data_IF_674091837074
#
_entry.id   IF_674091837074
#
_cell.length_a   1.000
_cell.length_b   1.000
_cell.length_c   1.000
_cell.angle_alpha   90.00
_cell.angle_beta   90.00
_cell.angle_gamma   90.00
#
_symmetry.space_group_name_H-M   'P 1'
#
loop_
_entity.id
_entity.type
_entity.pdbx_description
1 polymer ?
#
# COMPACT_ATOMS: atom_id res chain seq x y z
N UNK A 1 3.19 0.51 -9.73
CA UNK A 1 4.21 -0.39 -9.59
C UNK A 1 3.73 -1.88 -9.80
N UNK A 2 3.08 -2.32 -8.71
CA UNK A 2 2.30 -3.74 -8.48
C UNK A 2 2.10 -4.23 -10.26
N UNK A 3 1.25 -3.08 -10.80
CA UNK A 3 -0.15 -3.41 -11.87
C UNK A 3 1.16 -3.71 -12.88
N UNK A 4 2.25 -2.98 -13.26
CA UNK A 4 3.45 -3.31 -14.35
C UNK A 4 3.82 -4.45 -14.59
N UNK A 5 4.18 -4.36 -12.85
CA UNK A 5 5.27 -5.93 -13.01
C UNK A 5 4.38 -7.09 -13.03
N UNK A 6 3.15 -6.92 -12.69
CA UNK A 6 1.99 -8.15 -13.27
C UNK A 6 2.03 -8.59 -14.63
N UNK A 7 1.81 -7.15 -15.25
CA UNK A 7 1.54 -7.09 -16.82
C UNK A 7 3.04 -7.57 -17.71
N UNK A 8 3.84 -7.12 -17.27
CA UNK A 8 5.34 -7.87 -17.15
C UNK A 8 5.45 -9.52 -17.58
N UNK A 9 5.06 -9.79 -16.38
CA UNK A 9 5.06 -11.31 -15.78
C UNK A 9 3.92 -12.29 -16.72
N UNK A 10 3.51 -11.66 -17.42
CA UNK A 10 2.19 -12.31 -18.51
C UNK A 10 0.79 -12.41 -17.11
N UNK A 11 0.72 -12.11 -15.92
CA UNK A 11 -0.27 -12.59 -15.06
C UNK A 11 -1.36 -11.52 -15.72
N UNK A 12 -2.66 -12.17 -15.61
CA UNK A 12 -3.98 -11.62 -15.79
C UNK A 12 -4.44 -11.59 -14.43
N UNK A 13 -4.62 -11.49 -13.72
CA UNK A 13 -5.01 -10.66 -13.03
C UNK A 13 -4.19 -10.04 -11.39
N UNK A 14 -4.50 -8.79 -10.90
CA UNK A 14 -4.06 -8.44 -9.59
C UNK A 14 -5.17 -8.83 -8.61
N UNK A 15 -4.45 -9.08 -7.58
CA UNK A 15 -5.02 -9.00 -5.72
C UNK A 15 -4.58 -8.16 -5.06
N UNK A 16 -5.41 -7.65 -4.09
CA UNK A 16 -4.86 -6.56 -3.37
C UNK A 16 -6.10 -6.99 -2.12
N UNK A 17 -5.67 -6.21 -0.76
CA UNK A 17 -6.18 -5.72 0.24
C UNK A 17 -6.73 -4.56 0.60
N UNK A 18 -8.00 -4.19 1.42
CA UNK A 18 -7.74 -2.58 1.59
C UNK A 18 -9.08 -3.35 2.70
N UNK A 19 -8.54 -2.05 3.84
CA UNK A 19 -9.62 -1.44 5.07
C UNK A 19 -10.61 -0.28 4.96
N UNK A 20 -9.60 0.85 5.03
CA UNK A 20 -10.40 2.16 4.63
C UNK A 20 -10.76 2.34 3.11
N UNK A 21 -9.92 1.63 2.15
CA UNK A 21 -10.55 1.49 0.80
C UNK A 21 -9.86 2.15 -0.26
N UNK A 22 -8.80 3.30 0.24
CA UNK A 22 -7.98 4.16 -0.55
C UNK A 22 -7.07 3.14 -1.44
N UNK A 23 -6.44 2.14 -1.02
CA UNK A 23 -5.40 1.13 -1.24
C UNK A 23 -6.16 0.19 -2.52
N UNK A 24 -7.28 0.09 -2.30
CA UNK A 24 -8.15 -1.25 -3.25
C UNK A 24 -8.60 -0.01 -4.26
N UNK A 25 -8.97 1.36 -3.87
CA UNK A 25 -9.45 2.28 -5.08
C UNK A 25 -8.06 2.59 -5.90
N UNK A 26 -7.02 3.21 -5.57
CA UNK A 26 -5.62 2.98 -6.48
C UNK A 26 -5.58 1.29 -7.07
N UNK A 27 -5.33 0.77 -6.42
CA UNK A 27 -5.34 -0.94 -7.40
C UNK A 27 -6.29 -0.89 -8.38
N UNK A 28 -7.61 -0.95 -8.06
CA UNK A 28 -8.52 -1.08 -9.17
C UNK A 28 -8.31 -0.07 -10.41
N UNK A 29 -7.35 1.07 -10.49
CA UNK A 29 -7.59 2.14 -11.36
C UNK A 29 -6.65 2.21 -11.54
N UNK A 30 -5.09 1.43 -11.06
CA UNK A 30 -3.97 0.84 -11.71
C UNK A 30 -4.10 -0.39 -12.96
N UNK A 31 -5.24 -1.37 -12.59
CA UNK A 31 -5.44 -2.64 -12.87
C UNK A 31 -6.12 -2.19 -14.23
N UNK A 32 -7.06 -1.36 -14.13
CA UNK A 32 -7.66 -1.01 -15.39
C UNK A 32 -7.02 -0.55 -16.43
N UNK A 33 -6.32 0.49 -16.01
CA UNK A 33 -5.37 1.25 -16.96
C UNK A 33 -4.02 0.03 -17.53
N UNK A 34 -3.37 -0.94 -16.88
CA UNK A 34 -2.67 -2.03 -17.48
C UNK A 34 -3.81 -2.90 -18.31
N UNK A 35 -5.39 -3.10 -18.50
CA UNK A 35 -6.11 -4.25 -18.45
C UNK A 35 -6.14 -5.41 -17.81
N UNK A 36 -5.56 -5.32 -16.41
CA UNK A 36 -5.72 -6.12 -15.83
C UNK A 36 -6.65 -6.89 -14.87
N UNK A 37 -7.48 -7.79 -14.89
CA UNK A 37 -8.61 -7.67 -13.90
C UNK A 37 -8.57 -7.70 -12.51
N UNK A 38 -9.01 -7.30 -11.57
CA UNK A 38 -8.72 -6.83 -10.68
C UNK A 38 -9.74 -7.53 -9.28
N UNK A 39 -9.20 -8.34 -8.37
CA UNK A 39 -10.07 -8.50 -7.19
C UNK A 39 -9.23 -8.02 -5.84
N UNK A 40 -10.38 -7.45 -5.24
CA UNK A 40 -10.05 -6.94 -3.88
C UNK A 40 -10.83 -7.71 -2.72
N UNK A 41 -10.19 -7.74 -2.02
CA UNK A 41 -10.23 -8.80 -0.50
C UNK A 41 -10.66 -7.91 0.70
N UNK A 42 -12.30 -7.65 1.44
CA UNK A 42 -12.26 -6.42 2.14
C UNK A 42 -13.02 -6.88 3.11
N UNK A 43 -13.29 -6.60 4.60
CA UNK A 43 -13.51 -6.86 5.24
C UNK A 43 -15.39 -6.54 5.59
N UNK A 44 -16.23 -7.28 5.57
CA UNK A 44 -17.27 -6.98 5.50
C UNK A 44 -18.13 -5.96 6.52
N UNK A 45 -17.04 -5.42 7.46
CA UNK A 45 -17.81 -4.16 8.57
C UNK A 45 -16.93 -3.09 7.83
N UNK A 46 -16.08 -3.48 7.37
CA UNK A 46 -15.00 -2.61 6.26
C UNK A 46 -16.30 -1.87 5.09
N UNK A 47 -16.87 -2.80 4.09
CA UNK A 47 -17.31 -3.01 3.29
C UNK A 47 -18.69 -1.75 3.48
N UNK A 48 -19.43 -2.38 4.72
CA UNK A 48 -20.39 -1.40 5.19
C UNK A 48 -19.96 0.13 5.31
N UNK A 49 -19.46 0.81 5.96
CA UNK A 49 -18.60 1.73 6.86
C UNK A 49 -17.95 2.20 5.15
N UNK A 50 -17.50 1.74 4.32
CA UNK A 50 -16.77 2.88 3.26
C UNK A 50 -17.48 1.87 2.27
N UNK A 51 -18.84 2.16 1.66
CA UNK A 51 -19.80 2.28 0.40
C UNK A 51 -19.12 3.02 -0.63
N UNK A 52 -18.87 4.83 -0.54
CA UNK A 52 -18.71 5.44 -1.59
C UNK A 52 -17.19 4.99 -2.11
N UNK A 53 -16.03 4.05 -1.14
CA UNK A 53 -14.93 3.53 -2.22
C UNK A 53 -15.14 2.34 -2.39
N UNK A 54 -16.32 1.23 -2.13
CA UNK A 54 -16.85 -0.10 -2.93
C UNK A 54 -16.80 0.42 -4.16
N UNK A 55 -17.93 1.83 -4.26
CA UNK A 55 -18.35 1.70 -5.52
C UNK A 55 -17.53 2.72 -6.34
N UNK A 56 -16.65 3.73 -6.09
CA UNK A 56 -15.51 3.71 -6.61
C UNK A 56 -15.08 2.33 -7.29
N UNK A 57 -14.89 1.32 -6.49
CA UNK A 57 -14.07 0.32 -6.99
C UNK A 57 -14.23 -0.20 -8.15
N UNK A 58 -15.39 -0.34 -7.72
CA UNK A 58 -16.71 -1.27 -8.55
C UNK A 58 -16.69 -0.39 -9.98
N UNK A 59 -16.54 0.63 -10.40
CA UNK A 59 -16.68 1.52 -11.52
C UNK A 59 -15.32 1.56 -12.28
N UNK A 60 -14.64 1.12 -11.37
CA UNK A 60 -12.84 0.85 -12.15
C UNK A 60 -12.95 -0.43 -12.88
N UNK A 61 -13.92 -1.52 -12.14
CA UNK A 61 -14.29 -2.79 -13.02
C UNK A 61 -13.30 -4.13 -11.79
N UNK A 62 -13.14 -3.27 -10.70
CA UNK A 62 -12.84 -4.43 -9.62
C UNK A 62 -13.98 -5.28 -9.19
N UNK A 63 -13.44 -7.10 -8.74
CA UNK A 63 -14.41 -6.80 -7.71
C UNK A 63 -13.81 -7.26 -6.57
N UNK A 64 -14.99 -6.98 -5.55
CA UNK A 64 -14.83 -7.10 -4.18
C UNK A 64 -15.44 -8.43 -3.58
N UNK A 65 -14.50 -8.88 -3.08
CA UNK A 65 -14.19 -10.18 -2.23
C UNK A 65 -14.48 -10.07 -0.79
N UNK A 66 -16.18 -9.73 -0.07
CA UNK A 66 -16.73 -9.89 0.85
C UNK A 66 -15.85 -10.67 2.16
N UNK A 67 -15.12 -10.47 2.94
CA UNK A 67 -14.60 -11.68 3.95
C UNK A 67 -15.33 -11.50 5.29
N UNK A 68 -15.73 -12.58 5.80
CA UNK A 68 -16.59 -12.53 7.11
C UNK A 68 -15.74 -13.63 7.60
N UNK A 69 -14.82 -13.68 7.90
CA UNK A 69 -13.72 -14.68 9.02
C UNK A 69 -13.32 -13.71 9.89
N UNK A 70 -13.35 -13.98 10.91
CA UNK A 70 -12.99 -13.02 11.94
C UNK A 70 -13.22 -12.04 12.61
N UNK A 71 -12.64 -11.20 12.55
CA UNK A 71 -13.00 -9.93 12.93
C UNK A 71 -13.73 -9.23 11.70
N UNK A 72 -14.02 -9.26 10.63
CA UNK A 72 -13.98 -9.05 9.49
C UNK A 72 -13.57 -7.23 8.90
N UNK A 73 -12.43 -7.24 9.20
CA UNK A 73 -11.46 -5.96 9.14
C UNK A 73 -10.08 -6.34 8.30
N UNK A 74 -9.49 -5.20 8.02
CA UNK A 74 -8.43 -5.22 7.29
C UNK A 74 -7.56 -6.40 7.25
N UNK A 75 -7.36 -7.19 8.63
CA UNK A 75 -6.42 -8.40 8.91
C UNK A 75 -6.96 -9.40 8.40
N UNK A 76 -8.29 -9.88 8.59
CA UNK A 76 -8.64 -11.15 7.84
C UNK A 76 -8.84 -10.80 6.17
N UNK A 77 -9.22 -10.08 5.90
CA UNK A 77 -9.27 -9.20 4.17
C UNK A 77 -7.59 -9.49 3.73
N UNK A 78 -6.56 -9.03 4.83
CA UNK A 78 -5.33 -9.38 4.06
C UNK A 78 -5.05 -11.20 3.76
N UNK A 79 -5.32 -12.12 5.15
CA UNK A 79 -5.49 -13.36 5.41
C UNK A 79 -6.09 -13.97 4.11
N UNK A 80 -7.22 -13.75 4.04
CA UNK A 80 -7.83 -14.42 3.00
C UNK A 80 -7.76 -13.80 1.49
N UNK A 81 -6.80 -12.72 1.05
CA UNK A 81 -5.85 -12.46 0.19
C UNK A 81 -4.59 -12.64 0.11
N UNK A 82 -4.27 -13.51 0.66
CA UNK A 82 -2.82 -14.21 1.07
C UNK A 82 -3.15 -16.35 0.19
N UNK A 83 -4.29 -16.33 0.82
CA UNK A 83 -4.45 -17.51 0.41
C UNK A 83 -5.01 -17.74 -1.15
N UNK A 84 -5.89 -16.86 -1.29
CA UNK A 84 -6.42 -16.79 -2.72
C UNK A 84 -5.11 -16.84 -3.79
N UNK A 85 -4.41 -15.71 -3.41
CA UNK A 85 -2.67 -15.71 -3.90
C UNK A 85 -2.28 -16.81 -3.97
N UNK A 86 -1.86 -17.51 -3.06
CA UNK A 86 -0.74 -19.19 -2.98
C UNK A 86 -2.26 -20.18 -3.86
N UNK A 87 -3.17 -20.21 -3.48
CA UNK A 87 -3.59 -20.91 -4.46
C UNK A 87 -4.20 -20.48 -6.00
N UNK A 88 -3.66 -19.45 -6.51
CA UNK A 88 -3.48 -18.89 -8.26
C UNK A 88 -2.49 -18.33 -8.48
N UNK A 89 -1.30 -18.28 -7.85
CA UNK A 89 -0.21 -17.82 -8.02
C UNK A 89 0.31 -17.87 -9.83
N UNK A 90 -0.17 -18.53 -10.15
CA UNK A 90 0.28 -18.91 -11.70
C UNK A 90 -0.25 -17.99 -12.76
N UNK A 91 -1.43 -17.38 -12.47
CA UNK A 91 -2.11 -16.51 -13.25
C UNK A 91 -2.30 -14.94 -12.72
N UNK A 92 -1.92 -14.80 -11.06
CA UNK A 92 -2.69 -13.78 -10.30
C UNK A 92 -1.23 -13.47 -9.57
N UNK A 93 -0.79 -11.89 -9.83
CA UNK A 93 -0.06 -11.42 -8.99
C UNK A 93 -0.62 -10.38 -7.88
N UNK A 94 0.34 -10.64 -6.38
CA UNK A 94 -0.34 -9.99 -4.80
C UNK A 94 -0.04 -8.62 -4.94
N UNK A 95 -0.67 -7.68 -4.97
CA UNK A 95 -0.48 -6.36 -4.92
C UNK A 95 -0.43 -5.89 -2.99
N UNK A 96 0.75 -6.30 -2.79
CA UNK A 96 0.81 -6.03 -1.02
C UNK A 96 1.25 -4.17 -1.32
N UNK A 97 0.02 -3.66 -0.78
CA UNK A 97 0.37 -1.94 -0.42
C UNK A 97 1.05 -1.86 1.12
N UNK A 98 1.47 -2.83 2.14
CA UNK A 98 2.20 -2.46 3.03
C UNK A 98 3.81 -3.00 3.15
N UNK A 99 4.32 -3.12 4.05
CA UNK A 99 5.78 -3.36 4.34
C UNK A 99 5.75 -5.28 5.23
N UNK A 100 4.66 -5.98 4.83
CA UNK A 100 4.66 -6.82 5.39
C UNK A 100 4.75 -8.20 4.21
N UNK A 101 4.61 -8.60 4.60
CA UNK A 101 5.43 -10.43 4.15
C UNK A 101 6.37 -10.77 4.03
N UNK A 102 6.61 -11.52 2.65
CA UNK A 102 7.86 -11.89 1.72
C UNK A 102 8.75 -10.34 1.40
N UNK A 103 10.16 -10.20 1.73
CA UNK A 103 11.02 -9.18 1.87
C UNK A 103 11.12 -8.57 0.61
N UNK A 104 10.91 -9.32 -0.52
CA UNK A 104 10.38 -8.38 -2.01
C UNK A 104 9.45 -7.77 -1.77
N UNK A 105 8.30 -7.91 -1.53
CA UNK A 105 6.99 -6.84 -1.20
C UNK A 105 7.27 -5.73 -0.13
N UNK A 106 8.25 -6.14 0.67
CA UNK A 106 8.96 -4.92 1.78
C UNK A 106 10.03 -4.15 0.64
N UNK A 107 10.55 -4.63 0.21
CA UNK A 107 11.85 -3.90 -1.01
C UNK A 107 10.92 -2.42 -1.88
N UNK A 108 10.09 -3.69 -2.62
CA UNK A 108 9.10 -2.83 -3.82
C UNK A 108 8.10 -1.78 -3.03
N UNK A 109 7.54 -2.14 -2.10
CA UNK A 109 6.81 -1.11 -1.21
C UNK A 109 7.42 0.22 -0.56
N UNK A 110 8.46 -0.31 -0.32
CA UNK A 110 9.86 0.54 0.33
C UNK A 110 10.21 1.56 -0.49
N UNK A 111 10.86 0.59 -1.79
CA UNK A 111 11.41 2.17 -2.47
C UNK A 111 10.40 2.72 -2.98
N UNK A 112 9.39 2.38 -3.59
CA UNK A 112 8.26 3.19 -4.12
C UNK A 112 8.24 4.69 -2.94
N UNK A 113 7.43 4.39 -1.96
CA UNK A 113 7.28 5.37 -0.92
C UNK A 113 8.18 6.04 -0.47
N UNK A 114 9.50 5.64 -0.19
CA UNK A 114 10.77 6.37 -0.43
C UNK A 114 10.90 7.45 -1.27
N UNK A 115 9.99 7.96 -2.12
CA UNK A 115 10.07 8.93 -3.27
C UNK A 115 9.77 10.18 -2.21
N UNK A 116 8.73 9.97 -0.97
CA UNK A 116 8.35 10.92 -0.23
C UNK A 116 9.86 11.45 0.42
N UNK A 117 10.09 10.90 0.93
CA UNK A 117 11.16 10.88 2.20
C UNK A 117 12.20 11.77 1.05
N UNK A 118 12.81 11.52 -0.23
CA UNK A 118 13.35 12.03 -1.28
C UNK A 118 12.75 13.49 -1.75
N UNK A 119 12.06 13.70 -1.54
CA UNK A 119 11.35 14.54 -1.74
C UNK A 119 11.29 15.66 -0.41
N UNK A 120 10.78 15.54 0.43
CA UNK A 120 11.08 16.13 1.89
C UNK A 120 12.51 16.75 1.95
N UNK A 121 13.34 15.84 2.06
CA UNK A 121 15.00 16.45 1.99
C UNK A 121 15.27 17.42 1.60
N UNK A 122 14.91 16.77 0.26
CA UNK A 122 15.11 18.28 -1.19
C UNK A 122 14.24 19.32 -1.00
N UNK A 123 12.98 19.47 -0.44
CA UNK A 123 12.38 20.82 -0.38
C UNK A 123 13.02 21.67 1.37
N UNK A 124 13.41 20.81 2.31
CA UNK A 124 14.02 20.79 3.70
C UNK A 124 15.30 21.84 3.29
N UNK A 125 16.04 21.09 1.92
CA UNK A 125 17.20 22.10 1.81
C UNK A 125 16.92 23.63 1.21
N UNK A 126 15.98 23.08 0.29
CA UNK A 126 15.84 24.33 -0.55
C UNK A 126 15.31 25.13 0.09
N UNK A 127 14.68 25.34 1.20
CA UNK A 127 13.43 26.01 2.24
C UNK A 127 14.45 26.95 3.11
N UNK A 128 14.70 25.33 3.96
CA UNK A 128 16.30 26.23 4.70
C UNK A 128 17.65 26.46 4.64
N UNK A 129 17.80 25.76 3.22
CA UNK A 129 19.43 25.69 2.28
C UNK A 129 20.48 24.62 3.04
N UNK A 130 19.66 24.14 4.21
CA UNK A 130 19.93 22.80 4.65
C UNK A 130 18.84 21.92 5.86
N UNK A 131 19.45 20.69 6.18
CA UNK A 131 18.42 20.08 7.06
C UNK A 131 18.33 20.38 8.24
N UNK A 132 17.18 21.53 9.28
CA UNK A 132 17.59 22.07 10.40
C UNK A 132 17.73 20.99 11.23
N UNK A 133 18.47 21.89 12.51
CA UNK A 133 18.77 21.04 13.57
C UNK A 133 18.00 20.27 14.17
N UNK A 134 16.59 20.47 14.60
CA UNK A 134 15.70 19.82 15.46
C UNK A 134 14.43 19.83 14.25
N UNK A 135 14.15 18.98 13.91
CA UNK A 135 12.75 18.71 13.34
C UNK A 135 12.16 17.16 13.95
N UNK A 136 10.82 17.41 13.88
CA UNK A 136 10.13 15.89 14.39
C UNK A 136 9.42 15.43 12.59
N UNK A 137 9.57 14.56 12.84
CA UNK A 137 8.72 13.69 11.28
C UNK A 137 7.68 13.03 12.08
N UNK A 138 6.39 12.96 12.32
CA UNK A 138 5.57 12.62 12.74
C UNK A 138 4.51 11.83 11.94
N UNK A 139 4.50 10.46 11.99
CA UNK A 139 3.40 9.96 10.73
C UNK A 139 2.88 8.74 11.51
N UNK A 140 1.94 8.34 11.02
CA UNK A 140 1.08 7.27 11.27
C UNK A 140 1.56 5.85 10.84
N UNK A 141 1.50 5.00 12.30
CA UNK A 141 2.06 3.94 11.51
C UNK A 141 1.16 2.78 11.53
N UNK A 142 0.90 2.35 10.40
CA UNK A 142 -0.57 1.03 10.37
C UNK A 142 0.49 -0.28 9.69
N UNK A 143 0.45 -0.94 8.03
CA UNK A 143 1.21 -1.49 8.11
C UNK A 143 2.85 -1.07 7.68
N UNK A 144 3.30 -0.13 7.77
CA UNK A 144 4.19 0.22 7.71
C UNK A 144 5.10 1.20 7.07
N UNK A 145 4.17 1.00 5.42
CA UNK A 145 4.56 1.68 3.96
C UNK A 145 4.89 2.98 4.15
N UNK A 146 3.81 3.68 5.10
CA UNK A 146 3.80 5.48 5.14
C UNK A 146 5.20 5.68 5.82
N UNK A 147 5.27 4.87 7.36
CA UNK A 147 6.07 5.56 7.71
C UNK A 147 7.61 5.26 7.16
N UNK A 148 8.05 3.91 6.46
CA UNK A 148 9.16 3.72 6.08
C UNK A 148 9.34 4.62 4.91
N UNK A 149 8.47 5.38 3.80
CA UNK A 149 8.49 6.14 3.09
C UNK A 149 8.89 7.48 3.18
N UNK A 150 8.54 7.83 4.58
CA UNK A 150 8.48 9.29 5.09
C UNK A 150 9.50 9.18 5.72
N UNK A 151 10.44 8.37 6.68
CA UNK A 151 10.90 8.21 7.16
C UNK A 151 13.01 7.56 6.77
N UNK A 152 12.24 6.81 5.47
CA UNK A 152 13.92 5.98 5.05
C UNK A 152 15.00 7.06 5.06
N UNK A 153 14.68 8.21 4.25
CA UNK A 153 15.97 9.74 3.81
C UNK A 153 16.62 9.92 5.26
N UNK A 154 15.79 9.98 6.49
CA UNK A 154 16.53 10.53 7.36
C UNK A 154 16.30 9.43 8.56
N UNK A 155 16.35 7.89 8.29
CA UNK A 155 16.70 7.32 9.40
C UNK A 155 17.76 7.27 10.08
N UNK A 156 19.14 7.73 9.13
CA UNK A 156 20.56 7.64 9.94
C UNK A 156 20.82 9.02 10.06
N UNK A 157 20.39 10.13 10.34
CA UNK A 157 20.52 10.93 11.37
C UNK A 157 20.66 10.93 12.65
N UNK A 158 21.23 11.68 13.05
CA UNK A 158 21.46 11.50 14.82
C UNK A 158 20.20 11.95 15.38
N UNK A 159 19.69 11.27 16.20
CA UNK A 159 18.09 11.44 16.92
C UNK A 159 17.61 12.88 17.32
N UNK A 160 18.93 13.23 18.14
CA UNK A 160 19.27 14.73 18.54
C UNK A 160 18.94 15.87 17.45
N UNK A 161 18.99 15.64 15.92
CA UNK A 161 18.93 16.14 15.13
C UNK A 161 17.25 15.66 14.13
N UNK A 162 16.92 14.65 14.24
CA UNK A 162 15.74 14.10 13.94
C UNK A 162 14.53 13.68 14.75
N UNK A 163 14.04 14.11 15.43
CA UNK A 163 13.17 12.87 15.30
C UNK A 163 12.05 11.87 15.23
N UNK A 164 11.96 11.31 14.82
CA UNK A 164 10.72 10.08 14.32
C UNK A 164 10.26 9.83 15.30
N UNK A 165 8.49 10.22 15.24
CA UNK A 165 7.56 9.75 15.86
C UNK A 165 6.50 9.08 14.93
N UNK A 166 5.93 7.63 15.79
CA UNK A 166 4.72 7.01 15.08
C UNK A 166 3.55 6.73 15.78
#
# INVERSE_FOLDING_TARGET
>A
VHCLIAKRAGKKYVVGDTGAGYAGKMLSMAAKKFGLKCKIFMGAKDIKRQKPNCEAMRANGAEIVPVYTGSQTLVDAVSECMRYWVSNCDTTHMCVGSTVGPNIFVKICGWSTAQISRELKTQLKKEFKKIPKKIKLINCVGGGSSAYGFWSEFIDFDKKQIELIG
#
